data_IF_222991573198
#
_entry.id   IF_222991573198
#
_cell.length_a   1.000
_cell.length_b   1.000
_cell.length_c   1.000
_cell.angle_alpha   90.00
_cell.angle_beta   90.00
_cell.angle_gamma   90.00
#
_symmetry.space_group_name_H-M   'P 1'
#
loop_
_entity.id
_entity.type
_entity.pdbx_description
1 polymer ?
#
# COMPACT_ATOMS: atom_id res chain seq x y z
N UNK A 1 -36.50 -79.59 52.89
CA UNK A 1 -35.53 -78.72 53.83
C UNK A 1 -35.07 -78.08 52.98
N UNK A 2 -35.24 -76.47 52.82
CA UNK A 2 -34.85 -75.53 51.97
C UNK A 2 -34.76 -75.23 50.61
N UNK A 3 -35.55 -74.71 50.01
CA UNK A 3 -35.29 -72.97 49.78
C UNK A 3 -34.68 -72.51 48.49
N UNK A 4 -35.44 -72.32 47.28
CA UNK A 4 -35.62 -71.13 46.97
C UNK A 4 -33.80 -70.39 46.31
N UNK A 5 -34.30 -69.74 45.08
CA UNK A 5 -34.71 -68.62 44.39
C UNK A 5 -34.89 -68.44 43.09
N UNK A 6 -35.49 -68.06 41.88
CA UNK A 6 -35.55 -67.71 40.97
C UNK A 6 -35.44 -66.33 40.46
N UNK A 7 -34.70 -66.12 38.94
CA UNK A 7 -34.57 -65.05 38.27
C UNK A 7 -34.36 -65.35 37.17
N UNK A 8 -34.34 -64.15 36.03
CA UNK A 8 -34.72 -64.62 34.75
C UNK A 8 -33.98 -64.18 33.97
N UNK A 9 -33.23 -64.34 32.93
CA UNK A 9 -32.19 -63.26 32.19
C UNK A 9 -32.73 -63.22 30.66
N UNK A 10 -32.52 -62.05 30.52
CA UNK A 10 -33.14 -60.82 29.48
C UNK A 10 -32.36 -60.83 28.71
N UNK A 11 -33.25 -61.57 27.16
CA UNK A 11 -32.48 -61.19 25.97
C UNK A 11 -32.44 -59.95 25.37
N UNK A 12 -31.12 -59.04 25.29
CA UNK A 12 -31.18 -57.74 24.74
C UNK A 12 -30.56 -57.80 23.32
N UNK A 13 -31.22 -57.02 22.57
CA UNK A 13 -30.94 -57.30 20.95
C UNK A 13 -30.38 -55.91 21.01
N UNK A 14 -29.30 -56.09 20.59
CA UNK A 14 -28.09 -55.06 20.71
C UNK A 14 -28.30 -54.51 18.70
N UNK A 15 -29.35 -53.10 18.33
CA UNK A 15 -29.13 -51.97 17.23
C UNK A 15 -27.72 -51.90 17.60
N UNK A 16 -27.10 -52.15 15.52
CA UNK A 16 -25.92 -51.25 15.57
C UNK A 16 -26.54 -50.15 14.98
N UNK A 17 -25.84 -49.01 15.49
CA UNK A 17 -26.33 -47.70 14.44
C UNK A 17 -25.13 -47.39 13.42
N UNK A 18 -25.16 -47.32 12.27
CA UNK A 18 -23.98 -47.28 11.66
C UNK A 18 -23.83 -45.56 11.73
N UNK A 19 -22.94 -45.08 12.16
CA UNK A 19 -23.02 -43.46 12.09
C UNK A 19 -22.43 -43.54 10.57
N UNK A 20 -23.21 -42.62 9.81
CA UNK A 20 -22.87 -42.49 8.31
C UNK A 20 -21.93 -40.97 8.71
N UNK A 21 -20.39 -41.34 8.55
CA UNK A 21 -19.88 -40.14 8.64
C UNK A 21 -19.89 -39.10 6.93
N UNK A 22 -20.68 -38.12 7.12
CA UNK A 22 -20.88 -36.75 6.30
C UNK A 22 -18.86 -36.67 5.70
N UNK A 23 -18.55 -36.51 4.62
CA UNK A 23 -17.40 -35.57 4.40
C UNK A 23 -17.04 -34.73 4.64
N UNK A 24 -16.36 -34.36 5.56
CA UNK A 24 -15.90 -33.13 6.30
C UNK A 24 -14.98 -32.58 4.99
N UNK A 25 -15.49 -31.40 4.42
CA UNK A 25 -15.28 -30.48 3.35
C UNK A 25 -13.96 -30.02 4.17
N UNK A 26 -12.91 -30.50 3.90
CA UNK A 26 -11.14 -29.78 4.44
C UNK A 26 -11.49 -28.54 3.85
N UNK A 27 -11.77 -27.55 4.94
CA UNK A 27 -11.31 -26.21 4.35
C UNK A 27 -9.67 -26.29 4.30
N UNK A 28 -9.19 -26.38 2.94
CA UNK A 28 -7.47 -25.96 2.35
C UNK A 28 -7.98 -24.58 3.20
N UNK A 29 -6.78 -24.88 4.37
CA UNK A 29 -5.70 -23.64 4.86
C UNK A 29 -5.44 -22.84 3.84
N UNK A 30 -5.73 -21.67 3.90
CA UNK A 30 -5.68 -20.63 3.07
C UNK A 30 -3.80 -20.51 3.79
N UNK A 31 -3.34 -20.01 2.89
CA UNK A 31 -1.94 -20.31 3.67
C UNK A 31 -1.53 -18.77 4.15
N UNK A 32 -0.87 -19.51 5.50
CA UNK A 32 -0.55 -18.52 6.28
C UNK A 32 0.49 -17.32 5.66
N UNK A 33 0.97 -15.88 6.28
CA UNK A 33 1.85 -15.40 5.99
C UNK A 33 2.93 -16.27 6.21
N UNK A 34 3.90 -15.57 5.07
CA UNK A 34 5.72 -16.21 5.38
C UNK A 34 6.04 -14.81 5.72
N UNK A 35 7.46 -15.50 6.28
CA UNK A 35 8.51 -14.35 7.33
C UNK A 35 9.35 -14.09 6.14
N UNK A 36 9.58 -12.99 5.69
CA UNK A 36 10.38 -12.45 4.96
C UNK A 36 11.88 -11.96 5.92
N UNK A 37 12.07 -12.36 7.16
CA UNK A 37 13.17 -11.87 7.99
C UNK A 37 13.57 -10.80 7.86
N UNK A 38 14.99 -10.77 8.17
CA UNK A 38 15.98 -9.03 8.67
C UNK A 38 17.38 -10.15 8.35
N UNK A 39 18.06 -8.96 8.20
CA UNK A 39 19.51 -8.95 7.86
C UNK A 39 20.16 -9.55 8.98
N UNK A 40 21.26 -10.40 9.05
CA UNK A 40 22.11 -10.44 10.10
C UNK A 40 22.46 -8.88 10.98
N UNK A 41 22.03 -9.69 12.32
CA UNK A 41 22.40 -8.60 13.41
C UNK A 41 20.88 -7.56 13.32
N UNK A 42 19.88 -7.53 12.64
CA UNK A 42 18.70 -6.82 12.42
C UNK A 42 17.55 -7.54 13.19
N UNK A 43 16.77 -6.81 13.76
CA UNK A 43 16.02 -7.01 14.69
C UNK A 43 13.84 -6.95 14.00
N UNK A 44 13.84 -5.60 13.04
CA UNK A 44 12.52 -5.38 12.46
C UNK A 44 13.06 -5.36 10.99
N UNK A 45 11.99 -5.35 10.15
CA UNK A 45 12.18 -5.68 9.12
C UNK A 45 10.36 -4.84 8.37
N UNK A 46 10.58 -4.11 7.37
CA UNK A 46 9.34 -3.17 6.54
C UNK A 46 9.78 -3.94 5.22
N UNK A 47 8.60 -4.09 4.96
CA UNK A 47 8.11 -4.29 3.26
C UNK A 47 7.41 -3.13 2.49
N UNK A 48 8.05 -2.39 1.43
CA UNK A 48 7.44 -1.14 0.99
C UNK A 48 6.62 -1.27 -0.47
N UNK A 49 7.49 -2.11 -0.86
CA UNK A 49 6.72 -2.63 -2.31
C UNK A 49 6.97 -3.97 -2.76
N UNK A 50 6.15 -4.14 -3.93
CA UNK A 50 6.35 -5.37 -4.76
C UNK A 50 6.43 -5.19 -6.13
N UNK A 51 6.74 -5.96 -7.03
CA UNK A 51 6.21 -5.98 -8.44
C UNK A 51 6.16 -7.09 -9.02
N UNK A 52 5.13 -7.11 -10.58
CA UNK A 52 4.77 -8.27 -10.68
C UNK A 52 5.39 -9.64 -10.90
N UNK A 53 6.74 -9.61 -10.74
CA UNK A 53 7.74 -10.56 -11.09
C UNK A 53 7.74 -11.34 -9.60
N UNK A 54 7.36 -10.53 -8.29
CA UNK A 54 7.21 -11.13 -6.75
C UNK A 54 9.03 -10.37 -6.28
N UNK A 55 9.20 -9.53 -7.25
CA UNK A 55 10.24 -8.82 -6.02
C UNK A 55 10.25 -7.97 -5.37
N UNK A 56 10.64 -7.83 -4.44
CA UNK A 56 10.34 -7.04 -3.10
C UNK A 56 11.34 -6.02 -2.77
N UNK A 57 10.85 -5.06 -2.05
CA UNK A 57 11.68 -4.20 -1.62
C UNK A 57 11.37 -3.73 -0.12
N UNK A 58 12.69 -3.07 0.60
CA UNK A 58 11.95 -2.17 1.70
C UNK A 58 13.47 -1.68 2.64
N UNK A 59 12.85 -2.04 4.04
CA UNK A 59 14.38 -1.50 4.88
C UNK A 59 14.06 -3.05 6.03
N UNK A 60 15.36 -3.24 6.54
CA UNK A 60 15.96 -4.10 7.61
C UNK A 60 16.37 -3.14 8.60
N UNK A 61 16.05 -3.24 9.82
CA UNK A 61 16.59 -2.18 10.95
C UNK A 61 16.88 -2.65 12.35
N UNK A 62 17.82 -2.64 13.11
CA UNK A 62 18.20 -2.88 14.37
C UNK A 62 17.19 -2.19 15.67
N UNK A 63 17.39 -2.55 17.14
CA UNK A 63 16.33 -2.59 17.85
C UNK A 63 16.28 -1.04 18.72
N UNK A 64 18.05 -0.70 18.40
CA UNK A 64 18.28 0.36 18.50
C UNK A 64 18.05 1.74 17.90
N UNK A 65 18.03 3.06 19.54
CA UNK A 65 17.35 3.73 19.32
C UNK A 65 18.50 5.02 18.48
N UNK A 66 19.46 4.42 17.80
CA UNK A 66 19.62 4.98 16.49
C UNK A 66 19.19 4.81 15.32
N UNK A 67 18.52 3.76 15.07
CA UNK A 67 17.84 3.13 13.88
C UNK A 67 17.95 3.71 12.61
N UNK A 68 19.53 2.50 12.19
CA UNK A 68 19.75 2.57 11.05
C UNK A 68 19.33 1.51 10.04
N UNK A 69 18.39 2.20 9.09
CA UNK A 69 18.05 1.12 7.85
C UNK A 69 18.67 0.90 7.06
N UNK A 70 18.60 -0.36 6.20
CA UNK A 70 19.36 -0.99 5.48
C UNK A 70 18.51 -1.27 4.47
N UNK A 71 18.79 -0.61 3.50
CA UNK A 71 17.72 -0.84 2.30
C UNK A 71 18.14 -2.58 1.76
N UNK A 72 17.02 -3.05 1.19
CA UNK A 72 17.10 -4.66 0.83
C UNK A 72 16.14 -5.08 -0.20
N UNK A 73 16.49 -5.82 -0.38
CA UNK A 73 15.29 -6.55 -1.51
C UNK A 73 15.03 -8.05 -1.21
N UNK A 74 13.98 -8.62 -1.29
CA UNK A 74 13.85 -9.92 -1.52
C UNK A 74 13.38 -10.56 -2.67
N UNK A 75 13.04 -11.84 -3.10
CA UNK A 75 13.24 -12.29 -3.99
C UNK A 75 10.93 -12.74 -3.88
N UNK A 76 10.80 -13.47 -5.16
CA UNK A 76 9.16 -14.18 -4.81
C UNK A 76 9.87 -15.02 -4.07
N UNK A 77 10.58 -16.06 -3.48
CA UNK A 77 10.60 -16.78 -2.16
C UNK A 77 10.48 -16.41 -0.77
N UNK A 78 10.79 -15.02 -0.48
CA UNK A 78 11.21 -14.34 0.31
C UNK A 78 12.80 -14.21 0.75
N UNK A 79 13.56 -14.52 -0.34
CA UNK A 79 15.17 -14.64 0.08
C UNK A 79 15.45 -13.26 0.56
N UNK A 80 15.94 -12.80 1.53
CA UNK A 80 16.49 -11.17 2.23
C UNK A 80 17.77 -11.17 1.53
N UNK A 81 18.57 -10.03 0.65
CA UNK A 81 19.77 -9.35 0.29
C UNK A 81 19.93 -7.84 0.55
N UNK A 82 20.79 -7.74 0.82
CA UNK A 82 21.33 -6.23 1.29
C UNK A 82 21.37 -5.43 -0.10
N UNK A 83 20.63 -4.02 -0.19
CA UNK A 83 21.17 -3.10 -1.39
C UNK A 83 22.19 -2.31 -0.53
N UNK A 84 23.01 -1.63 -1.91
CA UNK A 84 24.50 -0.89 -1.37
C UNK A 84 23.86 0.43 -0.92
N UNK A 85 24.45 1.40 -0.45
CA UNK A 85 24.30 2.51 -0.43
C UNK A 85 25.62 3.22 -0.99
N UNK A 86 25.30 4.59 -0.99
CA UNK A 86 26.59 5.25 -2.04
C UNK A 86 28.07 5.13 -1.13
N UNK A 87 27.94 4.16 -0.07
CA UNK A 87 29.12 4.72 0.82
C UNK A 87 28.97 4.92 2.53
N UNK A 88 27.52 5.54 3.13
CA UNK A 88 27.57 5.58 3.53
C UNK A 88 26.43 4.13 4.67
N UNK A 89 25.97 4.38 6.06
CA UNK A 89 25.46 3.34 7.00
C UNK A 89 23.98 3.39 6.30
N UNK A 90 23.32 4.04 5.70
CA UNK A 90 21.93 4.01 5.63
C UNK A 90 21.52 3.97 4.36
N UNK A 91 20.09 3.50 4.30
CA UNK A 91 18.90 3.68 3.00
C UNK A 91 17.88 2.93 3.40
N UNK A 92 17.02 3.28 2.35
CA UNK A 92 15.40 2.60 2.51
C UNK A 92 15.37 2.31 1.01
N UNK A 93 14.82 1.42 0.35
CA UNK A 93 13.82 1.09 -0.62
C UNK A 93 12.90 1.35 -1.02
N UNK A 94 11.86 2.47 -2.08
CA UNK A 94 10.58 2.50 -1.25
C UNK A 94 9.65 2.07 -2.73
N UNK A 95 10.18 2.15 -3.81
CA UNK A 95 9.78 1.16 -4.86
C UNK A 95 10.01 0.83 -5.89
N UNK A 96 9.65 -0.48 -6.43
CA UNK A 96 10.29 -0.82 -7.40
C UNK A 96 9.41 -1.35 -8.48
N UNK A 97 9.75 -1.28 -9.99
CA UNK A 97 9.24 -1.00 -11.16
C UNK A 97 9.17 -2.82 -11.55
N UNK A 98 8.49 -3.21 -12.61
CA UNK A 98 8.20 -4.36 -13.68
C UNK A 98 9.35 -5.47 -13.88
N UNK A 99 10.56 -4.41 -14.41
CA UNK A 99 11.66 -4.98 -14.76
C UNK A 99 12.56 -5.31 -13.23
N UNK A 100 12.68 -4.77 -12.37
CA UNK A 100 13.14 -5.21 -10.83
C UNK A 100 14.17 -3.93 -10.14
N UNK A 101 14.02 -3.06 -11.60
CA UNK A 101 14.66 -1.49 -10.78
C UNK A 101 13.52 -1.03 -9.53
N UNK A 102 14.75 -0.71 -8.78
CA UNK A 102 14.45 -0.16 -7.04
C UNK A 102 14.51 1.35 -7.09
N UNK A 103 14.21 2.19 -6.22
CA UNK A 103 14.30 3.47 -6.17
C UNK A 103 14.06 3.86 -4.56
N UNK A 104 14.85 4.83 -4.16
CA UNK A 104 14.76 5.07 -2.76
C UNK A 104 15.77 6.16 -2.18
N UNK A 105 16.04 6.34 -1.45
CA UNK A 105 17.83 7.34 -0.76
C UNK A 105 18.48 6.48 -0.02
N UNK A 106 19.61 6.90 0.16
CA UNK A 106 20.79 6.14 0.92
C UNK A 106 21.82 7.18 1.07
N UNK A 107 22.45 7.22 2.30
CA UNK A 107 23.93 8.21 2.28
C UNK A 107 25.04 7.97 1.89
N UNK A 108 25.65 8.69 1.40
CA UNK A 108 27.09 8.91 0.99
C UNK A 108 27.92 8.55 2.03
N UNK A 109 29.32 8.86 1.86
CA UNK A 109 30.39 9.24 2.20
C UNK A 109 30.38 10.20 3.28
N UNK A 110 29.58 10.74 3.09
CA UNK A 110 29.78 12.43 4.36
C UNK A 110 28.41 12.47 4.37
N UNK A 111 27.27 11.05 4.84
CA UNK A 111 25.95 11.27 5.69
C UNK A 111 24.81 12.06 5.14
N UNK A 112 25.41 12.47 3.70
CA UNK A 112 24.02 13.19 3.23
C UNK A 112 23.40 12.15 2.21
N UNK A 113 21.74 12.52 2.46
CA UNK A 113 20.78 11.74 1.64
C UNK A 113 20.92 11.90 -0.07
N UNK A 114 20.69 11.23 -0.52
CA UNK A 114 21.09 10.98 -2.25
C UNK A 114 19.38 10.53 -2.86
N UNK A 115 18.56 10.44 -3.29
CA UNK A 115 17.91 10.08 -4.30
C UNK A 115 18.69 8.88 -5.17
N UNK A 116 18.40 7.70 -4.66
CA UNK A 116 19.36 6.71 -5.26
C UNK A 116 17.63 5.87 -6.20
N UNK A 117 18.59 4.49 -7.39
CA UNK A 117 18.56 3.60 -8.01
C UNK A 117 19.26 2.35 -7.87
N UNK A 118 18.95 1.60 -7.72
CA UNK A 118 19.02 0.13 -7.57
C UNK A 118 18.96 -0.98 -8.46
N UNK A 119 19.88 -0.38 -9.80
CA UNK A 119 19.42 -2.24 -10.90
C UNK A 119 19.02 -3.49 -10.55
N UNK A 120 18.41 -4.09 -11.13
CA UNK A 120 17.97 -5.44 -10.87
C UNK A 120 18.89 -6.24 -10.21
N UNK A 121 20.42 -6.44 -10.85
CA UNK A 121 21.81 -7.05 -10.20
C UNK A 121 22.56 -5.84 -8.79
N UNK A 122 21.72 -5.30 -8.39
CA UNK A 122 22.06 -4.31 -6.84
C UNK A 122 22.84 -3.23 -7.41
N UNK A 123 23.37 -2.91 -8.35
CA UNK A 123 23.97 -1.68 -8.38
C UNK A 123 23.59 0.01 -8.49
N UNK A 124 23.90 0.29 -7.57
CA UNK A 124 23.38 1.56 -6.64
C UNK A 124 24.02 2.82 -7.51
N UNK A 125 23.19 3.80 -7.84
CA UNK A 125 23.53 4.97 -8.81
C UNK A 125 22.66 5.92 -7.72
N UNK A 126 23.37 6.96 -7.66
CA UNK A 126 22.83 8.30 -7.11
C UNK A 126 22.34 8.86 -8.25
N UNK A 127 20.48 9.37 -8.24
CA UNK A 127 19.96 10.34 -8.88
C UNK A 127 20.45 11.66 -9.52
N UNK A 128 20.74 12.24 -10.19
CA UNK A 128 21.49 13.50 -10.29
C UNK A 128 20.45 15.32 -9.34
N UNK A 129 20.89 15.67 -8.63
CA UNK A 129 20.55 16.32 -7.99
C UNK A 129 21.30 17.71 -7.33
N UNK A 130 20.78 18.48 -6.68
CA UNK A 130 21.49 20.05 -5.97
C UNK A 130 21.79 19.56 -4.44
N UNK A 131 20.91 18.93 -3.46
CA UNK A 131 21.25 18.41 -2.52
C UNK A 131 20.37 17.39 -1.98
N UNK A 132 19.95 17.24 -1.01
CA UNK A 132 19.54 16.20 -0.53
C UNK A 132 18.20 16.21 -1.29
N UNK A 133 17.66 14.86 -1.23
CA UNK A 133 16.79 14.33 -2.28
C UNK A 133 16.19 12.73 -1.41
N UNK A 134 15.26 12.26 -2.49
CA UNK A 134 14.42 11.14 -2.50
C UNK A 134 13.85 10.43 -3.58
N UNK A 135 13.80 9.44 -3.95
CA UNK A 135 12.80 8.91 -5.01
C UNK A 135 11.73 8.17 -4.25
N UNK A 136 10.36 8.63 -4.32
CA UNK A 136 9.35 7.90 -3.89
C UNK A 136 8.50 7.43 -5.14
N UNK A 137 8.26 7.45 -6.11
CA UNK A 137 7.87 6.17 -7.16
C UNK A 137 8.51 6.25 -8.66
N UNK A 138 7.96 5.18 -9.24
CA UNK A 138 9.14 4.61 -9.83
C UNK A 138 8.08 4.60 -11.04
N UNK A 139 7.59 4.79 -12.58
CA UNK A 139 7.09 4.01 -13.62
C UNK A 139 7.43 2.75 -14.13
N UNK A 140 7.04 2.02 -14.68
CA UNK A 140 7.21 0.92 -15.93
C UNK A 140 8.31 1.09 -16.68
N UNK A 141 8.43 2.65 -17.16
CA UNK A 141 9.34 2.99 -18.11
C UNK A 141 10.61 3.61 -17.42
N UNK A 142 10.98 3.37 -16.16
CA UNK A 142 11.84 3.97 -15.29
C UNK A 142 11.81 5.40 -14.95
N UNK A 143 11.13 6.19 -15.26
CA UNK A 143 10.51 7.62 -15.40
C UNK A 143 10.55 7.42 -13.18
N UNK A 144 11.47 8.49 -12.55
CA UNK A 144 11.40 8.55 -11.05
C UNK A 144 10.71 9.66 -11.04
N UNK A 145 10.35 9.97 -9.91
CA UNK A 145 10.07 11.36 -8.86
C UNK A 145 9.93 10.86 -7.56
N UNK A 146 10.05 12.64 -7.06
CA UNK A 146 10.34 12.45 -5.28
C UNK A 146 10.62 14.00 -4.96
N UNK A 147 11.46 13.94 -4.23
CA UNK A 147 12.03 15.27 -3.56
C UNK A 147 12.99 15.38 -3.78
N UNK A 148 13.23 16.73 -3.54
CA UNK A 148 14.69 17.42 -3.72
C UNK A 148 14.76 18.63 -3.37
N UNK A 149 16.25 19.00 -3.04
CA UNK A 149 16.02 20.66 -2.66
C UNK A 149 16.91 21.61 -4.11
N UNK A 150 16.53 22.84 -4.07
CA UNK A 150 17.18 23.95 -4.89
C UNK A 150 18.40 24.06 -4.13
N UNK A 151 19.36 24.91 -5.09
CA UNK A 151 20.67 25.25 -4.71
C UNK A 151 20.63 25.86 -3.48
N UNK A 152 19.47 26.60 -3.09
CA UNK A 152 19.20 27.84 -2.06
C UNK A 152 18.31 26.95 -0.95
N UNK A 153 18.49 25.56 -1.31
CA UNK A 153 18.06 24.77 0.28
C UNK A 153 16.82 24.67 -0.05
N UNK A 154 15.71 25.14 -0.87
CA UNK A 154 14.06 25.27 -0.74
C UNK A 154 13.78 23.55 -1.61
N UNK A 155 12.98 23.35 -0.48
CA UNK A 155 12.23 21.69 -0.92
C UNK A 155 11.19 21.92 -2.41
N UNK A 156 11.21 20.71 -3.19
CA UNK A 156 10.88 20.98 -4.56
C UNK A 156 10.59 19.75 -4.83
N UNK A 157 9.51 18.87 -5.70
CA UNK A 157 9.37 17.83 -6.32
C UNK A 157 10.18 18.00 -7.57
N UNK A 158 10.74 17.22 -7.86
CA UNK A 158 10.97 16.63 -9.21
C UNK A 158 10.74 15.33 -9.74
N UNK A 159 11.31 15.27 -11.31
CA UNK A 159 11.18 14.29 -11.87
C UNK A 159 12.51 13.85 -12.56
N UNK A 160 12.98 12.43 -12.59
CA UNK A 160 14.71 12.05 -13.06
C UNK A 160 13.61 10.95 -13.96
N UNK A 161 14.21 11.87 -15.29
CA UNK A 161 13.74 11.19 -16.92
C UNK A 161 14.26 9.73 -17.11
N UNK A 162 14.33 8.99 -17.93
CA UNK A 162 15.56 7.55 -17.61
C UNK A 162 16.14 7.91 -19.01
N UNK A 163 16.54 9.16 -19.46
CA UNK A 163 17.97 10.03 -19.83
C UNK A 163 18.97 10.56 -19.33
N UNK A 164 18.07 10.41 -17.57
CA UNK A 164 19.05 11.16 -16.68
C UNK A 164 18.61 12.54 -16.50
N UNK A 165 17.88 13.47 -17.24
CA UNK A 165 17.64 14.50 -17.24
C UNK A 165 16.80 14.64 -16.03
N UNK A 166 16.65 16.33 -15.31
CA UNK A 166 16.18 16.13 -14.07
C UNK A 166 15.28 17.76 -14.57
N UNK A 167 14.00 17.10 -13.97
CA UNK A 167 12.80 18.33 -14.02
C UNK A 167 12.45 19.05 -13.20
N UNK A 168 12.44 19.72 -12.27
CA UNK A 168 11.58 20.43 -11.15
C UNK A 168 9.96 20.12 -11.71
N UNK A 169 9.07 20.16 -10.83
CA UNK A 169 7.73 20.22 -11.05
C UNK A 169 7.13 21.65 -10.22
N UNK A 170 6.48 22.08 -11.13
CA UNK A 170 6.46 23.80 -11.20
C UNK A 170 5.36 23.56 -9.68
N UNK A 171 5.59 24.54 -8.96
CA UNK A 171 4.65 24.73 -8.21
C UNK A 171 2.90 25.59 -8.61
N UNK A 172 2.12 25.73 -7.87
CA UNK A 172 0.90 27.03 -8.15
C UNK A 172 1.86 28.68 -7.55
N UNK A 173 1.58 29.17 -8.39
CA UNK A 173 1.59 30.54 -8.55
C UNK A 173 1.48 31.20 -6.95
N UNK A 174 2.51 31.95 -6.73
CA UNK A 174 2.87 32.60 -5.63
C UNK A 174 3.01 31.39 -4.15
N UNK A 175 2.89 30.03 -4.50
CA UNK A 175 2.87 29.28 -3.52
C UNK A 175 4.26 28.64 -3.73
N UNK A 176 4.90 27.30 -3.01
CA UNK A 176 5.94 26.56 -3.17
C UNK A 176 6.38 25.27 -2.77
N UNK A 177 5.32 24.84 -1.93
CA UNK A 177 5.20 23.37 -1.75
C UNK A 177 5.20 22.54 -2.65
N UNK A 178 5.52 21.34 -2.61
CA UNK A 178 5.10 20.63 -3.82
C UNK A 178 5.23 19.37 -3.20
N UNK A 179 4.36 17.63 -3.11
CA UNK A 179 4.90 16.58 -2.57
C UNK A 179 4.03 15.91 -4.14
N UNK A 180 4.68 14.61 -4.61
CA UNK A 180 4.63 13.61 -5.47
C UNK A 180 3.90 12.45 -4.90
N UNK A 181 2.33 12.06 -5.24
CA UNK A 181 1.77 11.02 -4.69
C UNK A 181 2.05 9.85 -5.90
N UNK A 182 1.49 9.96 -6.74
CA UNK A 182 1.84 8.51 -8.37
C UNK A 182 1.99 9.48 -9.42
N UNK A 183 2.74 7.90 -10.13
CA UNK A 183 2.62 8.13 -11.48
C UNK A 183 2.05 7.15 -12.64
N UNK A 184 1.89 7.81 -13.28
CA UNK A 184 1.34 6.67 -14.79
C UNK A 184 2.32 5.67 -15.26
N UNK A 185 2.11 4.40 -15.28
CA UNK A 185 3.13 3.37 -16.17
C UNK A 185 3.68 3.60 -17.18
N UNK A 186 3.45 4.66 -18.17
CA UNK A 186 4.20 4.93 -18.75
C UNK A 186 4.74 6.41 -18.54
N UNK A 187 4.87 6.74 -17.41
CA UNK A 187 6.16 8.01 -16.63
C UNK A 187 5.72 9.42 -17.12
N UNK A 188 4.51 9.21 -18.22
CA UNK A 188 4.08 11.14 -18.78
C UNK A 188 3.11 11.55 -17.95
N UNK A 189 2.43 11.21 -16.74
CA UNK A 189 1.81 12.02 -15.70
C UNK A 189 2.36 11.82 -14.47
N UNK A 190 2.13 12.94 -13.54
CA UNK A 190 2.59 12.76 -12.10
C UNK A 190 1.55 13.17 -11.43
N UNK A 191 0.94 12.75 -10.36
CA UNK A 191 -0.24 13.13 -9.29
C UNK A 191 0.86 13.60 -7.57
N UNK A 192 -0.02 14.66 -7.43
CA UNK A 192 0.51 15.44 -6.42
C UNK A 192 -0.29 16.33 -5.36
N UNK A 193 0.33 16.93 -4.87
CA UNK A 193 -0.06 17.62 -4.06
C UNK A 193 0.31 19.46 -4.10
N UNK A 194 0.03 20.31 -4.43
CA UNK A 194 0.57 21.88 -4.27
C UNK A 194 -0.47 22.54 -3.65
N UNK A 195 0.77 23.90 -3.00
CA UNK A 195 0.27 24.75 -1.57
C UNK A 195 0.12 26.11 -3.03
N UNK A 196 -1.16 27.09 -2.32
CA UNK A 196 -0.87 28.03 -3.08
C UNK A 196 -0.78 29.30 -2.14
N UNK A 197 -0.83 30.78 -2.63
CA UNK A 197 -0.44 31.44 -1.57
C UNK A 197 -0.91 31.92 -0.37
N UNK A 198 -2.07 31.26 -0.22
CA UNK A 198 -2.45 31.22 1.31
C UNK A 198 -2.56 30.21 1.79
N UNK A 199 -1.65 29.14 1.48
CA UNK A 199 -1.19 27.97 2.51
C UNK A 199 -2.22 26.78 2.01
N UNK A 200 -3.39 26.83 1.01
CA UNK A 200 -4.29 25.45 1.05
C UNK A 200 -3.68 24.66 0.09
N UNK A 201 -3.86 23.64 0.48
CA UNK A 201 -3.18 22.38 -0.53
C UNK A 201 -4.59 22.00 -1.63
N UNK A 202 -3.76 21.60 -2.81
CA UNK A 202 -4.34 21.42 -4.27
C UNK A 202 -4.28 19.93 -4.35
N UNK A 203 -5.00 19.72 -4.99
CA UNK A 203 -4.65 18.20 -5.61
C UNK A 203 -4.13 19.01 -7.28
N UNK A 204 -3.10 18.18 -7.17
CA UNK A 204 -2.34 18.75 -8.81
C UNK A 204 -1.76 17.29 -9.58
N UNK A 205 -1.62 17.84 -11.06
CA UNK A 205 -0.97 16.75 -12.28
C UNK A 205 0.17 17.54 -12.49
N UNK A 206 1.49 16.81 -12.75
CA UNK A 206 2.22 17.42 -13.76
C UNK A 206 2.27 16.47 -15.00
N UNK A 207 2.90 17.36 -16.23
CA UNK A 207 3.14 16.74 -17.35
C UNK A 207 4.90 16.22 -17.52
N UNK A 208 5.02 15.61 -18.76
CA UNK A 208 6.45 15.49 -18.66
C UNK A 208 7.28 16.84 -18.77
N UNK A 209 7.08 17.83 -18.94
CA UNK A 209 7.51 19.11 -18.95
C UNK A 209 7.49 19.35 -17.34
N UNK A 210 7.02 18.84 -16.22
CA UNK A 210 6.98 19.73 -15.28
C UNK A 210 5.88 20.95 -15.30
N UNK A 211 5.23 20.90 -16.07
CA UNK A 211 3.89 21.59 -16.58
C UNK A 211 3.07 21.35 -15.33
N UNK A 212 2.30 22.67 -14.24
CA UNK A 212 1.44 22.09 -13.63
C UNK A 212 -0.04 22.32 -14.17
N UNK A 213 -0.93 21.51 -13.57
CA UNK A 213 -2.49 21.62 -13.99
C UNK A 213 -3.08 21.51 -12.84
N UNK A 214 -3.67 22.76 -11.90
CA UNK A 214 -5.11 22.04 -10.64
C UNK A 214 -5.66 21.94 -11.03
N UNK A 215 -6.15 20.37 -10.47
CA UNK A 215 -6.98 20.03 -10.61
C UNK A 215 -8.60 20.30 -9.44
N UNK A 216 -8.38 21.16 -8.06
CA UNK A 216 -8.87 21.60 -7.52
C UNK A 216 -9.21 23.29 -7.49
N UNK A 217 -9.43 23.94 -8.68
CA UNK A 217 -8.54 25.79 -8.24
C UNK A 217 -10.59 26.37 -7.79
N UNK A 218 -11.53 25.62 -7.85
CA UNK A 218 -12.47 25.96 -7.30
C UNK A 218 -12.68 25.73 -5.34
N UNK A 219 -11.58 24.97 -5.29
CA UNK A 219 -11.52 24.70 -3.58
C UNK A 219 -10.60 26.11 -3.00
N UNK A 220 -11.01 27.28 -3.86
CA UNK A 220 -10.59 28.76 -3.40
C UNK A 220 -10.73 29.11 -2.05
N UNK A 221 -10.91 29.02 -0.32
CA UNK A 221 -11.48 29.05 0.78
C UNK A 221 -11.71 27.88 1.67
N UNK A 222 -11.32 26.90 1.19
CA UNK A 222 -11.43 25.73 2.31
C UNK A 222 -10.12 24.91 2.14
N UNK A 223 -9.59 24.61 2.90
CA UNK A 223 -8.55 23.69 3.39
C UNK A 223 -9.00 22.48 2.60
N UNK A 224 -8.24 21.79 1.98
CA UNK A 224 -8.13 20.30 1.56
C UNK A 224 -8.29 20.03 0.27
N UNK A 225 -7.81 19.99 -0.66
CA UNK A 225 -7.54 19.11 -1.90
C UNK A 225 -6.02 17.81 -2.02
N UNK A 226 -6.52 16.83 -1.72
CA UNK A 226 -5.47 15.38 -1.70
C UNK A 226 -6.04 14.38 -3.11
N UNK A 227 -4.53 14.44 -3.57
CA UNK A 227 -4.53 13.37 -4.52
C UNK A 227 -3.82 11.82 -3.90
N UNK A 228 -4.89 11.24 -3.72
CA UNK A 228 -4.32 9.88 -2.89
C UNK A 228 -3.78 9.19 -4.08
N UNK A 229 -4.21 8.58 -4.86
CA UNK A 229 -3.68 8.04 -6.54
C UNK A 229 -3.49 7.85 -7.50
N UNK A 230 -3.35 7.52 -8.49
CA UNK A 230 -3.20 7.60 -9.96
C UNK A 230 -2.98 6.43 -10.88
N UNK A 231 -4.37 6.19 -11.98
CA UNK A 231 -3.81 5.33 -12.66
C UNK A 231 -3.69 5.73 -13.93
N UNK A 232 -2.71 4.42 -14.91
CA UNK A 232 -2.60 4.52 -16.01
C UNK A 232 -3.40 5.48 -17.16
N UNK A 233 -4.16 5.89 -17.06
CA UNK A 233 -4.93 6.58 -17.96
C UNK A 233 -5.55 7.96 -17.26
N UNK A 234 -4.50 8.39 -16.21
CA UNK A 234 -4.43 9.86 -15.78
C UNK A 234 -5.78 10.32 -14.69
N UNK A 235 -6.30 9.10 -14.60
CA UNK A 235 -7.65 9.51 -13.58
C UNK A 235 -6.93 9.46 -12.01
N UNK A 236 -7.15 9.96 -11.13
CA UNK A 236 -6.85 10.67 -9.69
C UNK A 236 -7.90 10.14 -8.77
N UNK A 237 -7.45 9.60 -8.02
CA UNK A 237 -8.97 9.25 -6.85
C UNK A 237 -7.99 10.24 -5.64
N UNK A 238 -9.32 11.16 -4.54
CA UNK A 238 -8.71 11.82 -3.38
C UNK A 238 -9.63 12.10 -2.83
N UNK A 239 -9.46 13.60 -2.43
CA UNK A 239 -10.40 14.04 -1.42
C UNK A 239 -10.18 15.83 -1.91
N UNK A 240 -11.79 15.97 -1.77
CA UNK A 240 -11.93 17.26 -1.45
C UNK A 240 -12.34 17.79 -0.42
N UNK A 241 -12.29 19.05 0.71
CA UNK A 241 -12.97 19.39 1.32
C UNK A 241 -14.39 20.12 1.37
N UNK A 242 -15.47 19.86 1.62
CA UNK A 242 -16.53 20.50 1.52
C UNK A 242 -16.96 20.93 3.00
N UNK A 243 -17.24 21.82 3.21
CA UNK A 243 -18.21 22.58 4.87
C UNK A 243 -17.40 21.76 6.02
N UNK A 244 -16.12 21.99 5.58
CA UNK A 244 -15.15 20.92 6.88
C UNK A 244 -15.57 20.00 6.58
N UNK A 245 -15.58 18.81 5.82
CA UNK A 245 -15.36 17.35 5.43
C UNK A 245 -14.43 16.68 4.42
N UNK A 246 -14.07 15.76 4.60
CA UNK A 246 -13.81 15.26 3.49
C UNK A 246 -14.55 14.57 2.42
N UNK A 247 -14.38 15.22 1.03
CA UNK A 247 -15.43 14.31 0.36
C UNK A 247 -14.70 13.32 -0.84
N UNK A 248 -15.19 12.14 -0.86
CA UNK A 248 -14.01 11.33 -2.04
C UNK A 248 -14.35 11.47 -3.40
N UNK A 249 -13.26 12.14 -3.86
CA UNK A 249 -13.53 12.42 -5.69
C UNK A 249 -12.62 11.61 -6.36
N UNK A 250 -12.72 11.91 -7.88
CA UNK A 250 -12.12 11.16 -8.54
C UNK A 250 -11.85 12.30 -9.85
N UNK A 251 -10.55 12.82 -10.25
CA UNK A 251 -10.26 13.76 -11.23
C UNK A 251 -10.11 13.25 -12.43
N UNK A 252 -10.92 13.55 -13.50
CA UNK A 252 -10.98 12.31 -15.04
C UNK A 252 -9.21 13.21 -15.55
N UNK A 253 -8.95 12.79 -16.82
CA UNK A 253 -7.99 12.98 -17.59
C UNK A 253 -8.12 14.39 -17.76
N UNK A 254 -9.36 14.36 -18.44
CA UNK A 254 -9.65 16.01 -18.80
C UNK A 254 -9.96 17.41 -17.90
N UNK A 255 -8.96 17.00 -16.56
CA UNK A 255 -9.53 17.84 -15.27
C UNK A 255 -11.25 17.67 -14.49
N UNK A 256 -12.25 17.01 -15.26
CA UNK A 256 -12.97 17.03 -14.28
C UNK A 256 -13.25 16.29 -13.42
N UNK A 257 -13.81 17.43 -12.36
CA UNK A 257 -13.92 16.55 -10.90
C UNK A 257 -15.18 15.80 -11.08
N UNK A 258 -15.34 14.62 -10.24
CA UNK A 258 -16.26 13.72 -10.15
C UNK A 258 -16.47 13.17 -8.77
N UNK A 259 -17.43 13.39 -7.98
CA UNK A 259 -17.79 13.03 -6.70
C UNK A 259 -18.26 11.72 -6.86
N UNK A 260 -17.21 10.79 -5.49
CA UNK A 260 -17.71 9.39 -5.29
C UNK A 260 -18.61 9.23 -4.72
N UNK A 261 -19.61 8.27 -4.76
CA UNK A 261 -21.14 8.32 -4.30
C UNK A 261 -20.52 7.74 -2.63
N UNK A 262 -21.23 7.59 -2.21
CA UNK A 262 -21.54 7.23 -0.38
C UNK A 262 -22.33 6.98 0.00
N UNK A 263 -22.92 5.95 1.28
CA UNK A 263 -24.01 5.47 1.27
C UNK A 263 -24.40 6.07 2.68
N UNK A 264 -23.48 6.43 3.79
CA UNK A 264 -24.12 7.39 4.41
C UNK A 264 -24.30 9.07 4.51
N UNK A 265 -24.86 9.23 5.02
CA UNK A 265 -24.79 11.11 5.50
C UNK A 265 -24.70 11.54 6.98
N UNK A 266 -23.36 11.79 7.11
CA UNK A 266 -22.45 12.80 6.18
C UNK A 266 -21.38 11.61 5.85
N UNK A 267 -21.09 11.98 4.44
CA UNK A 267 -20.18 10.47 4.00
C UNK A 267 -18.69 11.50 3.97
N UNK A 268 -17.71 10.55 5.08
CA UNK A 268 -16.33 11.28 5.04
C UNK A 268 -15.32 10.03 4.80
N UNK A 269 -14.99 9.98 3.46
CA UNK A 269 -14.29 8.66 3.00
C UNK A 269 -12.86 9.21 2.37
N UNK A 270 -12.16 8.48 2.63
CA UNK A 270 -10.90 8.40 2.11
C UNK A 270 -10.50 7.46 1.01
N UNK A 271 -10.56 8.28 -0.21
CA UNK A 271 -9.82 7.24 -1.19
C UNK A 271 -8.62 6.80 -0.95
N UNK A 272 -7.83 5.17 -1.12
CA UNK A 272 -6.35 5.14 -0.95
C UNK A 272 -5.58 4.37 -2.03
N UNK A 273 -6.61 4.06 -3.14
CA UNK A 273 -6.11 3.25 -4.34
C UNK A 273 -6.95 3.06 -5.56
N UNK A 274 -6.38 3.62 -7.05
CA UNK A 274 -7.17 3.25 -7.96
C UNK A 274 -6.77 2.24 -8.89
N UNK A 275 -7.20 1.47 -9.47
CA UNK A 275 -6.73 0.03 -10.75
C UNK A 275 -7.30 1.60 -12.04
N UNK A 276 -6.75 0.59 -13.11
CA UNK A 276 -6.82 0.73 -14.36
C UNK A 276 -8.46 0.34 -15.00
N UNK A 277 -9.18 -0.26 -14.02
CA UNK A 277 -10.84 -0.77 -14.74
C UNK A 277 -11.14 0.30 -14.00
N UNK A 278 -10.42 1.61 -13.17
CA UNK A 278 -11.31 2.65 -12.41
C UNK A 278 -12.26 2.53 -11.35
N UNK A 279 -11.50 0.95 -10.64
CA UNK A 279 -12.19 0.49 -8.98
C UNK A 279 -11.41 1.63 -8.32
N UNK A 280 -11.90 2.25 -7.56
CA UNK A 280 -11.18 3.11 -6.21
C UNK A 280 -11.83 2.32 -4.71
N UNK A 281 -10.89 2.25 -4.29
CA UNK A 281 -10.70 1.73 -2.98
C UNK A 281 -10.35 2.46 -1.88
N UNK A 282 -10.90 2.75 -0.61
CA UNK A 282 -10.26 3.71 0.60
C UNK A 282 -11.16 2.95 1.77
N UNK A 283 -11.13 3.92 2.68
CA UNK A 283 -12.17 3.82 4.07
C UNK A 283 -12.87 5.29 4.51
N UNK A 284 -14.06 4.94 5.26
CA UNK A 284 -14.79 5.97 5.54
C UNK A 284 -15.77 6.04 6.40
N UNK A 285 -16.56 6.68 7.11
CA UNK A 285 -17.24 6.37 8.38
C UNK A 285 -19.02 6.20 8.14
N UNK A 286 -19.16 4.80 8.16
CA UNK A 286 -20.54 4.47 8.46
C UNK A 286 -21.25 4.46 9.91
N UNK A 287 -22.34 5.32 9.85
CA UNK A 287 -23.20 5.13 11.23
C UNK A 287 -22.40 6.03 12.12
N UNK A 288 -21.39 6.84 12.17
CA UNK A 288 -21.45 7.99 12.74
C UNK A 288 -20.26 7.14 14.46
N UNK A 289 -19.87 6.07 14.03
CA UNK A 289 -18.82 5.57 15.14
C UNK A 289 -17.37 4.61 14.24
N UNK A 290 -17.13 4.10 12.96
CA UNK A 290 -16.53 3.82 12.79
C UNK A 290 -16.07 3.30 11.51
N UNK A 291 -14.44 3.56 11.07
CA UNK A 291 -13.95 3.20 9.59
C UNK A 291 -14.30 1.80 9.16
N UNK A 292 -15.04 2.26 8.22
CA UNK A 292 -14.89 0.73 7.18
C UNK A 292 -14.46 0.98 5.67
N UNK A 293 -13.97 -0.27 5.36
CA UNK A 293 -13.57 -0.41 4.28
C UNK A 293 -14.31 -0.36 3.02
N UNK A 294 -14.14 0.25 1.89
CA UNK A 294 -15.09 0.71 0.87
C UNK A 294 -13.99 0.09 -0.40
N UNK A 295 -15.58 0.43 -1.26
CA UNK A 295 -14.86 -0.10 -2.86
C UNK A 295 -16.10 0.69 -3.91
N UNK A 296 -15.79 1.77 -4.39
CA UNK A 296 -16.43 2.41 -5.64
C UNK A 296 -16.01 1.85 -6.99
N UNK A 297 -17.15 1.26 -7.64
CA UNK A 297 -16.95 0.91 -8.73
C UNK A 297 -18.28 1.58 -9.89
N UNK A 298 -18.19 1.09 -11.10
CA UNK A 298 -19.38 1.73 -12.57
C UNK A 298 -20.66 1.19 -11.71
N UNK A 299 -20.40 0.40 -10.65
CA UNK A 299 -21.83 -0.18 -10.34
C UNK A 299 -22.40 0.86 -8.98
N UNK A 300 -21.46 1.84 -8.45
CA UNK A 300 -21.86 2.48 -7.24
C UNK A 300 -20.48 1.87 -6.01
N UNK A 301 -21.41 2.23 -5.03
CA UNK A 301 -20.20 2.44 -3.27
C UNK A 301 -20.62 0.96 -2.56
N UNK A 302 -19.61 0.20 -3.01
CA UNK A 302 -19.74 -0.94 -2.04
C UNK A 302 -18.65 -1.09 -0.18
N UNK A 303 -19.75 -0.60 0.65
CA UNK A 303 -18.83 -1.21 2.00
C UNK A 303 -18.90 -2.97 2.00
N UNK A 304 -17.27 -3.03 1.99
CA UNK A 304 -16.40 -4.56 2.43
C UNK A 304 -16.74 -5.09 3.27
N UNK A 305 -16.62 -4.59 4.35
CA UNK A 305 -16.97 -5.12 5.79
C UNK A 305 -17.67 -4.23 6.62
N UNK A 306 -19.50 -4.52 6.95
CA UNK A 306 -20.50 -3.70 7.00
C UNK A 306 -19.97 -3.80 8.68
N UNK A 307 -19.86 -5.26 9.34
CA UNK A 307 -20.04 -5.22 10.89
C UNK A 307 -19.08 -4.72 11.92
N UNK A 308 -17.50 -4.66 11.36
CA UNK A 308 -16.22 -4.28 11.62
C UNK A 308 -15.63 -3.57 11.42
N UNK A 309 -14.23 -2.72 12.28
CA UNK A 309 -13.66 -1.55 12.00
C UNK A 309 -12.92 -2.58 10.75
N UNK A 310 -12.84 -1.82 9.70
CA UNK A 310 -11.69 -2.50 8.67
C UNK A 310 -11.40 -1.25 7.69
N UNK A 311 -10.45 -1.22 7.08
CA UNK A 311 -9.49 -0.10 6.19
C UNK A 311 -9.12 -1.24 4.74
N UNK A 312 -9.45 -0.41 3.41
CA UNK A 312 -8.67 -0.91 2.38
C UNK A 312 -7.94 -0.41 1.62
N UNK A 313 -6.57 -0.54 1.54
CA UNK A 313 -5.38 -0.42 1.20
C UNK A 313 -4.52 0.13 -0.15
N UNK A 314 -5.06 -1.19 -0.38
CA UNK A 314 -4.08 -1.61 -2.56
C UNK A 314 -5.76 -2.35 -2.78
N UNK A 315 -5.47 -2.68 -4.26
CA UNK A 315 -6.03 -3.02 -4.78
C UNK A 315 -5.23 -4.15 -6.13
N UNK A 316 -5.36 -4.94 -7.01
CA UNK A 316 -4.83 -5.11 -8.05
C UNK A 316 -5.73 -5.09 -9.41
N UNK A 317 -5.29 -5.72 -10.56
CA UNK A 317 -5.92 -5.64 -11.78
C UNK A 317 -7.63 -6.14 -11.72
N UNK A 318 -7.12 -7.44 -11.05
CA UNK A 318 -8.24 -8.11 -10.91
C UNK A 318 -9.62 -7.67 -9.78
N UNK A 319 -9.23 -6.65 -9.45
CA UNK A 319 -10.20 -5.91 -8.18
C UNK A 319 -9.84 -7.12 -6.96
N UNK A 320 -9.45 -7.63 -6.97
CA UNK A 320 -9.15 -7.95 -5.36
C UNK A 320 -8.51 -6.87 -4.69
N UNK A 321 -9.15 -6.55 -3.49
CA UNK A 321 -8.94 -5.53 -2.54
C UNK A 321 -8.15 -6.28 -1.31
N UNK A 322 -7.09 -5.50 -0.47
CA UNK A 322 -6.22 -5.72 0.18
C UNK A 322 -6.36 -4.56 1.52
N UNK A 323 -6.68 -5.10 2.70
CA UNK A 323 -6.49 -4.56 3.82
C UNK A 323 -6.72 -4.78 4.90
N UNK A 324 -7.22 -4.16 6.30
CA UNK A 324 -7.43 -4.68 7.81
C UNK A 324 -8.50 -5.02 7.91
N UNK A 325 -8.99 -5.49 9.08
CA UNK A 325 -10.11 -5.89 9.52
C UNK A 325 -9.85 -6.25 11.07
N UNK A 326 -10.01 -4.89 11.89
CA UNK A 326 -9.66 -4.98 13.14
C UNK A 326 -8.33 -4.59 13.27
N UNK A 327 -7.40 -5.47 13.84
CA UNK A 327 -6.35 -5.54 13.74
C UNK A 327 -5.26 -6.91 13.03
N UNK A 328 -5.96 -7.42 11.82
CA UNK A 328 -5.52 -8.60 10.97
C UNK A 328 -5.54 -8.08 9.85
N UNK A 329 -4.52 -8.28 9.12
CA UNK A 329 -4.61 -8.25 7.56
C UNK A 329 -5.50 -9.11 6.90
N UNK A 330 -6.55 -8.56 5.75
CA UNK A 330 -7.58 -9.08 5.35
C UNK A 330 -7.64 -8.72 4.02
N UNK A 331 -8.41 -9.86 3.09
CA UNK A 331 -8.56 -9.53 1.83
C UNK A 331 -10.21 -9.65 1.36
N UNK A 332 -10.56 -9.11 0.01
CA UNK A 332 -11.58 -9.36 -0.20
C UNK A 332 -11.71 -9.50 -1.79
N UNK A 333 -12.30 -10.47 -2.33
CA UNK A 333 -12.32 -10.81 -3.62
C UNK A 333 -13.35 -9.71 -3.94
N UNK A 334 -13.04 -10.09 -5.91
CA UNK A 334 -13.46 -8.95 -6.54
C UNK A 334 -15.63 -9.16 -6.17
N UNK A 335 -15.61 -9.94 -5.69
CA UNK A 335 -17.16 -10.03 -5.48
C UNK A 335 -17.18 -9.87 -4.35
N UNK A 336 -16.34 -9.42 -3.58
CA UNK A 336 -16.87 -9.26 -1.86
C UNK A 336 -16.07 -10.01 -0.71
N UNK A 337 -16.37 -11.41 -1.25
CA UNK A 337 -15.77 -12.24 -0.36
C UNK A 337 -14.10 -11.81 0.52
N UNK A 338 -14.76 -12.08 2.14
CA UNK A 338 -13.77 -11.66 2.68
C UNK A 338 -12.85 -12.59 2.76
N UNK A 339 -11.63 -12.44 3.33
CA UNK A 339 -10.97 -13.49 3.76
C UNK A 339 -9.56 -12.87 5.18
N UNK A 340 -10.06 -13.40 5.79
CA UNK A 340 -8.95 -12.93 6.93
C UNK A 340 -7.47 -13.79 6.88
N UNK A 341 -6.45 -13.31 6.52
CA UNK A 341 -4.90 -13.54 6.04
C UNK A 341 -3.91 -14.02 7.51
N UNK A 342 -4.65 -13.75 8.90
CA UNK A 342 -4.12 -14.38 10.05
C UNK A 342 -2.52 -13.22 9.85
N UNK A 343 -1.83 -13.80 11.53
CA UNK A 343 -0.44 -13.49 11.59
C UNK A 343 1.15 -14.25 11.74
N UNK A 344 1.54 -13.99 11.65
CA UNK A 344 2.80 -15.23 11.69
C UNK A 344 2.80 -15.58 12.88
N UNK A 345 3.04 -16.90 13.30
CA UNK A 345 3.10 -17.70 14.56
C UNK A 345 3.83 -17.24 15.73
N UNK A 346 2.56 -17.18 16.83
CA UNK A 346 2.85 -16.77 17.40
C UNK A 346 2.77 -15.33 17.96
N UNK A 347 2.07 -14.31 16.61
CA UNK A 347 1.68 -12.86 16.37
C UNK A 347 0.41 -12.89 17.11
N UNK A 348 -0.11 -11.65 17.03
CA UNK A 348 -1.82 -11.14 16.81
C UNK A 348 -1.90 -10.45 16.22
N UNK A 349 -1.50 -9.62 15.47
CA UNK A 349 -1.33 -8.72 14.72
C UNK A 349 -0.60 -8.44 13.47
N UNK A 350 -1.29 -8.08 12.54
CA UNK A 350 -0.92 -7.59 11.10
C UNK A 350 -1.67 -7.01 10.13
N UNK A 351 -0.88 -6.52 9.26
CA UNK A 351 -0.92 -5.45 8.32
C UNK A 351 -0.92 -5.79 7.38
N UNK A 352 -2.06 -5.84 5.80
CA UNK A 352 -1.38 -5.77 4.45
C UNK A 352 -1.30 -4.43 4.25
N UNK A 353 -0.22 -3.91 3.06
CA UNK A 353 0.26 -3.00 2.83
C UNK A 353 -0.22 -2.37 1.13
N UNK A 354 0.09 -3.95 0.39
CA UNK A 354 0.25 -3.43 -0.57
C UNK A 354 0.06 -5.41 -1.36
N UNK A 355 -0.61 -4.96 -2.72
CA UNK A 355 -0.86 -6.45 -3.90
C UNK A 355 -0.51 -6.20 -4.75
N UNK A 356 0.42 -7.58 -5.42
CA UNK A 356 0.83 -7.22 -6.97
C UNK A 356 -0.52 -7.75 -7.94
N UNK A 357 -0.09 -7.86 -9.47
CA UNK A 357 -1.23 -8.08 -10.50
C UNK A 357 -1.11 -9.50 -9.91
N UNK A 358 -0.39 -10.66 -9.65
CA UNK A 358 -0.51 -12.06 -9.70
C UNK A 358 -1.00 -12.17 -8.24
N UNK A 359 -1.25 -11.33 -7.19
CA UNK A 359 -2.39 -11.73 -6.24
C UNK A 359 -1.67 -11.82 -4.69
N UNK A 360 -0.33 -11.59 -4.97
CA UNK A 360 0.99 -11.93 -3.79
C UNK A 360 0.61 -10.58 -2.72
N UNK A 361 0.07 -10.67 -1.76
CA UNK A 361 0.01 -9.72 -0.42
C UNK A 361 1.17 -9.66 0.21
N UNK A 362 1.66 -7.95 0.15
CA UNK A 362 2.86 -7.48 0.92
C UNK A 362 1.89 -7.06 2.63
N UNK A 363 2.96 -6.82 3.94
CA UNK A 363 2.63 -6.38 4.87
C UNK A 363 3.46 -6.68 6.05
N UNK A 364 3.10 -6.75 7.18
CA UNK A 364 3.78 -6.58 8.04
C UNK A 364 2.87 -7.18 9.23
N UNK A 365 3.64 -7.96 10.10
CA UNK A 365 2.87 -9.26 11.15
C UNK A 365 4.49 -8.70 12.58
N UNK A 366 3.26 -9.08 13.78
CA UNK A 366 4.22 -9.07 14.72
C UNK A 366 4.52 -10.57 15.15
N UNK A 367 5.83 -10.55 16.07
CA UNK A 367 6.18 -11.32 16.56
C UNK A 367 6.56 -10.98 18.09
N UNK A 368 6.35 -12.04 19.07
CA UNK A 368 6.82 -11.71 20.87
C UNK A 368 8.27 -10.65 20.73
N UNK A 369 9.20 -10.78 20.01
CA UNK A 369 9.55 -9.55 20.10
C UNK A 369 9.95 -8.58 19.28
N UNK A 370 8.86 -8.22 17.86
CA UNK A 370 9.00 -7.58 16.90
C UNK A 370 8.17 -7.83 15.77
N UNK A 371 8.51 -6.20 15.09
CA UNK A 371 7.34 -6.56 13.99
C UNK A 371 8.81 -6.68 12.47
N UNK A 372 8.24 -8.14 11.78
CA UNK A 372 8.42 -8.36 10.34
C UNK A 372 7.96 -7.90 9.34
N UNK A 373 8.25 -7.85 8.33
CA UNK A 373 7.75 -7.82 6.95
C UNK A 373 7.51 -9.15 6.58
N UNK A 374 6.15 -9.31 5.89
CA UNK A 374 5.73 -10.40 5.39
C UNK A 374 5.12 -10.43 3.85
N UNK A 375 4.70 -11.95 3.50
CA UNK A 375 3.76 -11.82 2.09
C UNK A 375 2.91 -13.31 2.16
N UNK A 376 1.44 -12.55 1.78
CA UNK A 376 0.64 -14.22 1.24
C UNK A 376 1.18 -13.90 0.28
N UNK A 377 1.15 -15.71 0.03
CA UNK A 377 1.07 -16.15 -1.43
C UNK A 377 -0.03 -15.89 -2.14
N UNK A 378 -0.41 -15.86 -3.26
CA UNK A 378 -1.17 -16.17 -4.43
C UNK A 378 -1.94 -17.22 -4.20
N UNK A 379 -3.48 -17.37 -3.80
CA UNK A 379 -4.16 -18.48 -3.26
C UNK A 379 -4.98 -19.04 -4.15
#
# INVERSE_FOLDING_TARGET
>A
MLSSLKKPLIVGTLLAAAALGLPGVATAATAGPVDLGTLPGDTFSRVTAINAAGTMVGESYPRDVRMRFHPVKWDKHGRISALPTLGGEQGSAIAVNDIGVAVGWAFDVHEEVHAVRWAPDGTVTALPGAGSSSANVISRTGVIAGSSVTAQGTPVSVRWAADGSVTELAALPGGGQTHVTGITGDGALISGQAWDSAGNDHAVRWNATGAITDLSPGNQGNPGATAAAINDFGVIAGTVTEAGRQVPVAWKRDGRQVRLDWPASPASATPRAINNAGVVVGSGDVDFAENRAVRWSAGGVTVLEPARRSEAVALNASGTVVGNVESVAARWAADGTETILGALPGGQYSWATGINPEGTIIGMSDLSYGWHAVYWPAS
#
